data_IF_979288209352
#
_entry.id   IF_979288209352
#
_cell.length_a   1.000
_cell.length_b   1.000
_cell.length_c   1.000
_cell.angle_alpha   90.00
_cell.angle_beta   90.00
_cell.angle_gamma   90.00
#
_symmetry.space_group_name_H-M   'P 1'
#
loop_
_entity.id
_entity.type
_entity.pdbx_description
1 polymer ?
#
# COMPACT_ATOMS: atom_id res chain seq x y z
N UNK A 1 -21.92 -6.12 0.22
CA UNK A 1 -21.03 -5.74 1.39
C UNK A 1 -21.44 -4.38 2.27
N UNK A 2 -21.12 -4.35 3.42
CA UNK A 2 -21.43 -3.10 4.30
C UNK A 2 -20.34 -1.94 3.98
N UNK A 3 -20.99 -1.01 3.81
CA UNK A 3 -19.99 0.04 3.42
C UNK A 3 -18.74 0.13 4.34
N UNK A 4 -17.77 0.18 4.25
CA UNK A 4 -16.70 0.28 5.58
C UNK A 4 -15.83 2.13 5.36
N UNK A 5 -16.18 2.68 6.90
CA UNK A 5 -15.46 3.96 6.85
C UNK A 5 -15.12 3.81 8.26
N UNK A 6 -13.58 3.96 7.76
CA UNK A 6 -12.74 4.06 9.04
C UNK A 6 -12.38 5.86 9.15
N UNK A 7 -12.61 6.43 10.33
CA UNK A 7 -12.09 7.71 10.92
C UNK A 7 -10.62 7.09 11.79
N UNK A 8 -9.89 8.13 11.23
CA UNK A 8 -8.22 8.25 12.39
C UNK A 8 -7.84 9.88 12.60
N UNK A 9 -7.15 10.29 12.95
CA UNK A 9 -6.30 11.13 13.57
C UNK A 9 -4.95 11.30 12.91
N UNK A 10 -4.62 12.12 11.97
CA UNK A 10 -2.96 12.02 11.16
C UNK A 10 -2.41 13.38 12.35
N UNK A 11 -1.07 13.34 12.07
CA UNK A 11 -0.55 14.51 12.86
C UNK A 11 0.41 14.68 11.97
N UNK A 12 0.50 16.39 11.72
CA UNK A 12 1.36 16.60 10.36
C UNK A 12 1.84 17.85 11.24
N UNK A 13 3.65 17.67 10.72
CA UNK A 13 4.26 19.30 10.86
C UNK A 13 3.89 20.37 10.21
N UNK A 14 2.93 20.65 10.55
CA UNK A 14 2.30 22.15 9.88
C UNK A 14 3.66 23.27 9.15
N UNK A 15 4.68 23.57 10.25
CA UNK A 15 5.96 23.97 10.10
C UNK A 15 6.79 23.52 8.35
N UNK A 16 6.76 22.56 8.69
CA UNK A 16 7.54 21.83 7.76
C UNK A 16 6.71 21.65 6.07
N UNK A 17 5.60 21.60 6.24
CA UNK A 17 4.34 21.58 5.42
C UNK A 17 4.37 22.90 4.76
N UNK A 18 4.00 24.06 5.66
CA UNK A 18 4.47 25.52 5.18
C UNK A 18 5.44 25.81 4.12
N UNK A 19 6.82 25.13 4.91
CA UNK A 19 7.85 25.78 3.72
C UNK A 19 7.75 25.02 2.55
N UNK A 20 7.04 23.54 2.32
CA UNK A 20 7.32 22.91 1.31
C UNK A 20 5.87 23.52 0.20
N UNK A 21 5.11 24.47 0.90
CA UNK A 21 3.82 25.39 0.58
C UNK A 21 4.88 26.76 -0.32
N UNK A 22 6.01 26.80 0.46
CA UNK A 22 5.98 28.41 0.24
C UNK A 22 7.30 27.83 -0.76
N UNK A 23 8.03 27.02 -1.45
CA UNK A 23 8.54 26.41 -2.41
C UNK A 23 8.06 26.86 -3.98
N UNK A 24 8.46 27.43 -4.83
CA UNK A 24 8.15 27.29 -5.82
C UNK A 24 7.51 26.39 -6.55
N UNK A 25 8.76 25.66 -6.80
CA UNK A 25 8.69 24.08 -7.48
C UNK A 25 8.91 23.20 -6.17
N UNK A 26 8.38 21.73 -6.39
CA UNK A 26 8.77 21.29 -5.34
C UNK A 26 9.42 19.90 -6.66
N UNK A 27 10.31 19.04 -6.76
CA UNK A 27 10.96 18.22 -7.10
C UNK A 27 10.74 16.99 -6.74
N UNK A 28 10.40 15.88 -6.98
CA UNK A 28 10.16 14.42 -6.50
C UNK A 28 11.23 13.76 -7.37
N UNK A 29 12.19 13.00 -6.88
CA UNK A 29 13.22 12.00 -7.19
C UNK A 29 12.54 10.84 -7.83
N UNK A 30 12.82 10.62 -9.18
CA UNK A 30 12.39 9.28 -10.05
C UNK A 30 12.39 8.03 -9.58
N UNK A 31 13.24 8.07 -8.40
CA UNK A 31 13.34 6.76 -8.38
C UNK A 31 13.08 5.73 -7.31
N UNK A 32 11.80 6.63 -6.72
CA UNK A 32 11.05 5.68 -5.27
C UNK A 32 9.47 5.39 -6.49
N UNK A 33 9.45 3.90 -6.14
CA UNK A 33 8.00 3.01 -6.36
C UNK A 33 7.28 4.18 -6.97
N UNK A 34 7.21 3.99 -8.53
CA UNK A 34 5.92 4.70 -9.35
C UNK A 34 4.62 4.11 -8.96
N UNK A 35 4.62 3.44 -8.15
CA UNK A 35 3.38 2.28 -7.54
C UNK A 35 2.32 3.46 -7.10
N UNK A 36 2.85 4.52 -6.75
CA UNK A 36 1.43 5.43 -6.43
C UNK A 36 0.65 6.27 -7.05
N UNK A 37 0.57 6.15 -8.37
CA UNK A 37 0.36 7.22 -9.64
C UNK A 37 -1.30 6.93 -9.79
N UNK A 38 -2.01 6.99 -9.09
CA UNK A 38 -3.58 6.96 -9.01
C UNK A 38 -4.32 7.99 -10.18
N UNK A 39 -5.10 7.74 -10.78
CA UNK A 39 -5.93 8.70 -11.95
C UNK A 39 -6.14 10.31 -11.32
N UNK A 40 -5.81 10.78 -10.26
CA UNK A 40 -6.09 11.61 -9.90
C UNK A 40 -4.93 13.21 -10.22
N UNK A 41 -3.99 12.76 -11.69
CA UNK A 41 -2.99 13.43 -11.88
C UNK A 41 -3.73 15.04 -12.56
N UNK A 42 -4.88 15.53 -12.40
CA UNK A 42 -5.18 16.63 -12.69
C UNK A 42 -4.85 17.96 -11.68
N UNK A 43 -4.68 17.61 -10.49
CA UNK A 43 -4.72 18.67 -9.49
C UNK A 43 -3.22 18.61 -9.51
N UNK A 44 -2.56 19.80 -9.79
CA UNK A 44 -0.90 20.11 -9.24
C UNK A 44 -0.54 20.03 -7.88
N UNK A 45 0.49 19.64 -7.80
CA UNK A 45 0.90 18.73 -6.45
C UNK A 45 0.79 20.37 -5.18
N UNK A 46 1.64 21.05 -5.92
CA UNK A 46 1.19 22.78 -5.06
C UNK A 46 -0.32 22.96 -4.31
N UNK A 47 -1.10 22.78 -5.32
CA UNK A 47 -2.61 23.54 -4.53
C UNK A 47 -2.91 21.56 -3.71
N UNK A 48 -2.31 21.02 -4.08
CA UNK A 48 -3.04 19.79 -2.84
C UNK A 48 -2.15 19.57 -2.05
N UNK A 49 -1.15 20.32 -1.29
CA UNK A 49 -0.08 20.83 -0.27
C UNK A 49 -0.70 21.94 -0.07
N UNK A 50 -0.96 23.23 -0.25
CA UNK A 50 -1.98 24.26 0.09
C UNK A 50 -3.46 23.49 0.68
N UNK A 51 -4.21 23.22 -0.37
CA UNK A 51 -4.99 22.34 0.51
C UNK A 51 -5.12 21.84 1.73
N UNK A 52 -4.08 21.38 1.56
CA UNK A 52 -3.80 20.22 3.29
C UNK A 52 -3.16 20.99 4.07
N UNK A 53 -2.49 21.82 3.68
CA UNK A 53 -1.84 23.47 4.42
C UNK A 53 -3.40 24.11 5.14
N UNK A 54 -4.23 24.40 4.27
CA UNK A 54 -5.73 25.08 4.85
C UNK A 54 -6.78 24.80 5.73
N UNK A 55 -6.89 23.50 5.28
CA UNK A 55 -7.19 22.42 6.28
C UNK A 55 -6.97 21.79 7.10
N UNK A 56 -5.47 21.75 7.86
CA UNK A 56 -4.71 21.42 8.61
C UNK A 56 -4.59 22.16 9.75
N UNK A 57 -5.55 22.22 11.07
CA UNK A 57 -5.35 22.77 12.62
C UNK A 57 -4.21 23.25 12.71
N UNK A 58 -3.90 24.40 13.69
CA UNK A 58 -3.46 24.77 14.21
C UNK A 58 -1.76 24.03 14.92
N UNK A 59 -2.34 22.82 15.19
CA UNK A 59 -1.98 21.95 16.63
C UNK A 59 -1.53 20.74 15.80
N UNK A 60 -1.93 20.77 14.24
CA UNK A 60 -1.31 19.91 13.61
C UNK A 60 -2.10 18.22 13.22
N UNK A 61 -3.38 18.64 14.33
CA UNK A 61 -4.12 17.43 14.23
C UNK A 61 -4.92 17.66 13.13
N UNK A 62 -5.58 16.40 12.22
CA UNK A 62 -6.96 16.61 11.36
C UNK A 62 -7.19 15.11 11.81
N UNK A 63 -8.33 15.26 11.42
CA UNK A 63 -9.39 13.95 11.58
C UNK A 63 -9.50 13.76 10.14
N UNK A 64 -9.21 12.44 9.70
CA UNK A 64 -9.90 11.75 8.19
C UNK A 64 -10.62 11.00 8.43
N UNK A 65 -10.80 10.41 7.28
CA UNK A 65 -12.16 9.64 6.68
C UNK A 65 -11.67 8.45 5.88
N UNK A 66 -11.70 7.32 5.90
CA UNK A 66 -11.10 6.53 4.60
C UNK A 66 -12.12 5.90 4.04
N UNK A 67 -12.61 5.68 2.66
CA UNK A 67 -13.60 4.85 2.41
C UNK A 67 -13.92 4.14 0.88
N UNK A 68 -14.74 3.55 0.32
CA UNK A 68 -14.12 2.91 -0.73
C UNK A 68 -14.78 4.01 -1.97
N UNK A 69 -13.91 4.31 -2.64
CA UNK A 69 -14.09 5.18 -4.07
C UNK A 69 -15.53 4.42 -5.25
N UNK A 70 -15.22 3.04 -5.34
CA UNK A 70 -15.67 2.60 -6.06
C UNK A 70 -16.39 1.31 -5.67
N UNK A 71 -17.73 0.92 -6.15
CA UNK A 71 -18.13 -0.61 -5.92
C UNK A 71 -18.21 -1.38 -4.39
N UNK A 72 -17.53 -0.44 -3.09
CA UNK A 72 -17.72 -1.23 -2.01
C UNK A 72 -16.95 -2.14 -1.75
N UNK A 73 -15.72 -2.90 -2.94
CA UNK A 73 -14.61 -3.30 -2.66
C UNK A 73 -13.68 -3.00 -2.71
N UNK A 74 -12.03 -3.78 -2.63
CA UNK A 74 -10.99 -3.53 -3.02
C UNK A 74 -10.26 -2.65 -1.67
N UNK A 75 -9.74 -1.65 -2.29
CA UNK A 75 -9.07 -0.22 -1.11
C UNK A 75 -9.86 0.81 -0.59
N UNK A 76 -9.62 0.95 0.61
CA UNK A 76 -10.09 2.41 0.67
C UNK A 76 -8.96 3.64 1.04
N UNK A 77 -9.70 4.66 0.46
CA UNK A 77 -9.26 6.01 0.23
C UNK A 77 -9.59 7.08 1.03
N UNK A 78 -8.83 7.78 1.21
CA UNK A 78 -8.82 9.34 2.11
C UNK A 78 -10.01 9.97 1.34
N UNK A 79 -10.87 10.80 2.16
CA UNK A 79 -11.84 11.45 1.72
C UNK A 79 -11.18 13.67 1.63
N UNK A 80 -10.92 13.77 0.39
CA UNK A 80 -10.28 14.90 0.57
C UNK A 80 -8.79 14.89 0.65
N UNK A 81 -7.94 15.88 1.26
CA UNK A 81 -6.74 16.00 1.26
C UNK A 81 -6.01 15.63 2.57
N UNK A 82 -4.82 14.80 2.93
CA UNK A 82 -4.39 14.06 3.68
C UNK A 82 -3.12 13.55 3.07
N UNK A 83 -2.55 12.69 4.80
CA UNK A 83 -1.18 12.14 4.12
C UNK A 83 -0.84 10.85 3.03
N UNK A 84 -2.33 10.20 2.70
CA UNK A 84 -2.45 9.48 2.03
C UNK A 84 -1.98 9.23 0.43
N UNK A 85 -2.65 10.71 0.19
CA UNK A 85 -2.22 11.25 -0.94
C UNK A 85 -1.30 12.15 -1.50
N UNK A 86 -0.44 12.00 -0.17
CA UNK A 86 0.86 12.86 -0.60
C UNK A 86 1.89 11.31 -0.94
N UNK A 87 3.13 11.72 -1.83
CA UNK A 87 4.34 10.94 -2.04
C UNK A 87 5.06 10.51 -0.53
N UNK A 88 5.46 9.23 -0.82
CA UNK A 88 6.42 9.28 0.37
C UNK A 88 7.38 10.12 0.79
N UNK A 89 8.12 10.37 -0.01
CA UNK A 89 9.29 11.54 0.40
C UNK A 89 8.42 12.92 0.94
N UNK A 90 7.31 13.59 -0.14
CA UNK A 90 6.76 14.25 0.83
C UNK A 90 5.63 13.69 2.56
N UNK A 91 5.27 12.96 2.41
CA UNK A 91 4.88 12.38 3.67
C UNK A 91 5.92 12.50 4.52
N UNK A 92 6.91 12.03 4.45
CA UNK A 92 7.83 11.72 4.83
C UNK A 92 8.31 13.04 5.62
N UNK A 93 8.50 14.17 4.89
CA UNK A 93 9.17 15.60 4.92
C UNK A 93 8.38 16.08 6.24
N UNK A 94 6.68 16.06 6.29
CA UNK A 94 5.70 16.58 6.99
C UNK A 94 5.53 15.70 7.81
N UNK A 95 5.77 14.77 8.28
CA UNK A 95 5.43 13.81 9.28
C UNK A 95 6.43 14.32 10.85
N UNK A 96 5.48 14.27 11.86
CA UNK A 96 6.60 14.89 12.49
C UNK A 96 7.36 13.68 13.10
N UNK A 97 9.06 14.17 13.57
CA UNK A 97 9.94 13.19 13.67
C UNK A 97 9.63 12.67 14.93
N UNK A 98 9.82 11.00 14.87
CA UNK A 98 9.74 10.22 15.46
C UNK A 98 8.45 9.92 16.18
N UNK A 99 7.24 10.49 15.56
CA UNK A 99 5.61 10.20 16.09
C UNK A 99 5.34 9.04 15.04
N UNK A 100 5.49 8.55 14.20
CA UNK A 100 5.15 7.34 13.43
C UNK A 100 5.78 6.57 13.56
N UNK A 101 5.39 5.08 13.12
CA UNK A 101 6.41 3.77 12.63
C UNK A 101 5.51 3.38 11.24
N UNK A 102 6.58 2.84 10.36
CA UNK A 102 5.42 2.91 8.83
C UNK A 102 5.85 1.19 8.99
N UNK A 103 4.55 0.72 9.21
CA UNK A 103 4.29 -1.06 9.51
C UNK A 103 3.84 -1.01 8.15
N UNK A 104 4.14 -2.66 7.17
CA UNK A 104 3.95 -2.97 6.05
C UNK A 104 4.00 -4.50 6.42
N UNK A 105 3.38 -5.18 5.37
CA UNK A 105 2.84 -6.44 5.15
C UNK A 105 4.08 -6.71 3.89
N UNK A 106 5.22 -7.28 4.70
CA UNK A 106 6.37 -7.84 3.34
C UNK A 106 5.66 -8.81 2.24
N UNK A 107 6.12 -8.23 1.13
CA UNK A 107 5.44 -9.29 -0.60
C UNK A 107 4.04 -8.84 -0.15
N UNK A 108 3.21 -7.88 -0.08
CA UNK A 108 1.96 -8.52 0.50
C UNK A 108 1.33 -9.21 -1.17
N UNK A 109 0.82 -8.28 -2.24
CA UNK A 109 0.45 -9.15 -2.80
C UNK A 109 0.77 -10.33 -3.24
N UNK A 110 2.18 -10.98 -3.57
CA UNK A 110 2.57 -12.12 -3.64
C UNK A 110 1.97 -13.36 -2.32
N UNK A 111 2.05 -12.97 -1.35
CA UNK A 111 1.83 -13.06 0.33
C UNK A 111 0.52 -13.57 0.10
N UNK A 112 -0.31 -12.76 -0.07
CA UNK A 112 -1.87 -13.15 -0.48
C UNK A 112 -1.98 -14.21 -1.57
N UNK A 113 -1.68 -13.76 -2.67
CA UNK A 113 -1.72 -15.12 -3.25
C UNK A 113 -1.84 -16.44 -2.99
N UNK A 114 -0.21 -16.72 -2.25
CA UNK A 114 0.46 -18.36 -1.33
C UNK A 114 -0.80 -18.01 -0.89
N UNK A 115 -1.35 -17.63 0.35
CA UNK A 115 -2.42 -18.07 0.75
C UNK A 115 -3.90 -18.49 0.30
N UNK A 116 -4.01 -17.26 -0.86
CA UNK A 116 -5.17 -18.11 -1.94
C UNK A 116 -5.27 -19.36 -2.26
N UNK A 117 -3.69 -19.40 -3.16
CA UNK A 117 -3.73 -20.66 -3.31
C UNK A 117 -3.65 -22.07 -2.35
N UNK A 118 -2.80 -21.79 -0.90
CA UNK A 118 -2.95 -22.71 0.41
C UNK A 118 -4.59 -22.97 0.30
N UNK A 119 -5.54 -21.93 0.48
CA UNK A 119 -7.15 -21.57 0.71
C UNK A 119 -7.73 -22.54 -0.07
N UNK A 120 -7.62 -22.87 -1.43
CA UNK A 120 -8.35 -24.08 -2.72
C UNK A 120 -7.61 -25.31 -2.59
N UNK A 121 -6.05 -25.46 -2.03
CA UNK A 121 -5.58 -26.71 -2.10
C UNK A 121 -4.81 -27.01 -2.87
N UNK A 122 -4.09 -25.86 -3.69
CA UNK A 122 -3.39 -25.51 -5.05
C UNK A 122 -2.22 -24.84 -4.67
N UNK A 123 -1.20 -25.04 -3.52
CA UNK A 123 -0.23 -24.07 -4.01
C UNK A 123 0.68 -23.99 -5.10
N UNK A 124 1.16 -23.02 -5.31
CA UNK A 124 2.23 -22.73 -6.30
C UNK A 124 3.82 -22.90 -6.07
N UNK A 125 4.42 -23.94 -6.07
CA UNK A 125 5.95 -23.90 -5.90
C UNK A 125 6.72 -22.60 -5.96
N UNK A 126 6.57 -22.29 -6.90
CA UNK A 126 7.22 -20.93 -7.57
C UNK A 126 7.06 -19.56 -6.62
N UNK A 127 6.00 -19.71 -6.55
CA UNK A 127 5.45 -18.47 -5.90
C UNK A 127 5.73 -18.38 -4.64
N UNK A 128 5.62 -19.35 -3.77
CA UNK A 128 6.51 -19.78 -2.65
C UNK A 128 8.36 -19.37 -2.71
N UNK A 129 8.57 -20.15 -2.94
CA UNK A 129 9.66 -19.87 -4.08
C UNK A 129 10.27 -18.30 -3.77
N UNK A 130 9.90 -17.58 -4.60
CA UNK A 130 9.66 -16.17 -4.85
C UNK A 130 9.48 -15.13 -3.56
N UNK A 131 8.47 -15.70 -2.69
CA UNK A 131 8.40 -14.69 -1.20
C UNK A 131 9.52 -15.10 -0.32
N UNK A 132 9.86 -16.39 -0.74
CA UNK A 132 11.16 -16.78 0.81
C UNK A 132 12.43 -15.95 -0.07
N UNK A 133 12.77 -16.25 -1.13
CA UNK A 133 13.99 -15.58 -1.93
C UNK A 133 13.78 -14.31 -3.13
N UNK A 134 12.67 -13.67 -2.59
CA UNK A 134 12.82 -12.49 -3.46
C UNK A 134 13.75 -11.88 -3.52
N UNK A 135 14.96 -11.55 -3.19
CA UNK A 135 15.67 -10.47 -3.47
C UNK A 135 16.71 -11.26 -4.58
N UNK A 136 16.96 -12.67 -4.75
CA UNK A 136 18.02 -13.33 -5.20
C UNK A 136 17.43 -13.78 -6.47
N UNK A 137 16.09 -13.96 -6.27
CA UNK A 137 15.29 -14.11 -7.80
C UNK A 137 15.08 -13.26 -8.57
N UNK A 138 15.20 -12.01 -7.64
CA UNK A 138 14.97 -10.36 -8.77
C UNK A 138 16.59 -9.96 -9.30
N UNK A 139 17.52 -10.53 -8.32
CA UNK A 139 18.93 -10.65 -9.05
C UNK A 139 19.28 -11.36 -10.43
N UNK A 140 19.07 -12.35 -9.70
CA UNK A 140 19.20 -13.90 -10.86
C UNK A 140 18.61 -13.52 -12.16
N UNK A 141 17.53 -13.20 -12.34
CA UNK A 141 16.50 -12.94 -13.53
C UNK A 141 16.89 -11.25 -14.04
N UNK A 142 17.78 -10.36 -13.02
CA UNK A 142 18.03 -9.07 -13.74
C UNK A 142 16.14 -8.37 -13.51
N UNK A 143 15.60 -8.32 -12.45
CA UNK A 143 13.98 -8.03 -12.72
C UNK A 143 13.75 -6.96 -11.79
N UNK A 144 12.93 -6.21 -11.84
CA UNK A 144 12.89 -5.22 -10.47
C UNK A 144 11.25 -5.54 -9.96
N UNK A 145 11.25 -5.42 -9.14
CA UNK A 145 9.73 -5.64 -8.53
C UNK A 145 8.33 -5.04 -9.12
N UNK A 146 8.37 -3.75 -9.79
CA UNK A 146 6.89 -3.33 -10.58
C UNK A 146 7.34 -4.00 -11.77
N UNK A 147 8.21 -4.72 -12.62
CA UNK A 147 8.14 -5.61 -13.93
C UNK A 147 8.05 -6.79 -13.36
N UNK A 148 7.54 -7.86 -12.02
CA UNK A 148 7.41 -8.73 -11.87
C UNK A 148 5.43 -8.43 -11.55
N UNK A 149 5.30 -7.29 -10.90
CA UNK A 149 4.07 -7.48 -10.55
C UNK A 149 3.27 -7.27 -11.96
N UNK A 150 3.88 -6.37 -12.94
CA UNK A 150 3.24 -5.71 -13.78
C UNK A 150 3.27 -8.07 -14.87
N UNK A 151 4.11 -8.07 -15.51
CA UNK A 151 3.95 -9.93 -15.75
C UNK A 151 2.87 -10.53 -14.56
N UNK A 152 2.82 -10.60 -13.56
CA UNK A 152 1.96 -11.58 -12.54
C UNK A 152 0.28 -11.02 -12.86
N UNK A 153 0.05 -9.65 -13.05
CA UNK A 153 -1.34 -8.55 -12.67
C UNK A 153 -2.04 -8.60 -14.10
N UNK A 154 -1.07 -8.93 -15.38
CA UNK A 154 -0.94 -8.42 -16.68
C UNK A 154 -1.28 -9.91 -17.84
N UNK A 155 -2.64 -10.35 -17.99
CA UNK A 155 -3.25 -11.66 -18.35
C UNK A 155 -2.01 -12.12 -19.53
N UNK A 156 -2.33 -10.72 -20.55
CA UNK A 156 -1.45 -11.60 -21.85
C UNK A 156 -0.23 -10.84 -21.86
N UNK A 157 0.63 -11.24 -20.96
CA UNK A 157 2.02 -10.74 -20.59
C UNK A 157 2.73 -11.88 -21.11
N UNK A 158 3.58 -11.64 -22.00
CA UNK A 158 4.65 -12.25 -22.77
C UNK A 158 5.71 -13.25 -21.81
N UNK A 159 5.64 -13.77 -20.97
CA UNK A 159 6.86 -14.71 -20.21
C UNK A 159 7.28 -15.25 -20.58
N UNK A 160 9.11 -15.30 -21.30
CA UNK A 160 9.90 -15.92 -21.61
C UNK A 160 10.67 -16.69 -20.79
N UNK A 161 10.83 -16.49 -19.35
CA UNK A 161 11.50 -17.35 -18.16
C UNK A 161 10.44 -18.13 -17.66
N UNK A 162 10.81 -19.55 -17.80
CA UNK A 162 10.25 -20.55 -17.07
C UNK A 162 10.00 -20.57 -15.72
N UNK A 163 10.58 -20.19 -14.59
CA UNK A 163 10.01 -19.60 -13.57
C UNK A 163 8.61 -18.97 -13.27
N UNK A 164 9.04 -17.86 -13.66
CA UNK A 164 7.94 -16.31 -13.72
C UNK A 164 6.57 -17.36 -15.03
N UNK A 165 7.05 -18.23 -15.61
CA UNK A 165 6.00 -18.86 -16.33
C UNK A 165 5.31 -19.79 -15.89
N UNK A 166 5.64 -20.11 -15.08
CA UNK A 166 4.70 -21.10 -14.48
C UNK A 166 4.08 -20.52 -12.85
N UNK A 167 4.10 -19.50 -12.56
CA UNK A 167 3.86 -18.69 -11.67
C UNK A 167 2.61 -18.02 -12.64
N UNK A 168 2.72 -17.37 -13.83
CA UNK A 168 1.25 -16.79 -14.62
C UNK A 168 0.54 -17.63 -15.40
N UNK A 169 1.10 -19.00 -15.41
CA UNK A 169 -0.05 -19.99 -15.78
C UNK A 169 -0.78 -20.69 -14.59
N UNK A 170 0.09 -20.44 -13.64
CA UNK A 170 -0.98 -21.03 -12.11
C UNK A 170 -1.61 -20.17 -12.19
N UNK A 171 -1.91 -18.78 -11.92
CA UNK A 171 -2.63 -17.80 -11.41
C UNK A 171 -4.04 -17.39 -12.92
N UNK A 172 -3.77 -17.92 -13.79
CA UNK A 172 -4.90 -17.32 -14.77
C UNK A 172 -5.31 -19.03 -15.13
N UNK A 173 -4.43 -19.97 -14.81
CA UNK A 173 -5.07 -21.29 -15.32
C UNK A 173 -5.89 -22.16 -14.42
N UNK A 174 -5.36 -21.64 -13.10
CA UNK A 174 -5.69 -22.55 -11.95
C UNK A 174 -6.31 -21.58 -10.90
N UNK A 175 -5.79 -20.59 -10.43
CA UNK A 175 -6.05 -19.33 -9.35
C UNK A 175 -7.29 -18.86 -9.55
N UNK A 176 -6.95 -17.90 -10.61
CA UNK A 176 -8.42 -16.96 -11.30
C UNK A 176 -9.19 -18.13 -11.81
N UNK A 177 -10.00 -19.12 -12.79
CA UNK A 177 -10.55 -20.11 -12.86
C UNK A 177 -11.92 -20.34 -11.55
N UNK A 178 -10.96 -20.51 -10.79
CA UNK A 178 -11.09 -21.53 -9.47
C UNK A 178 -11.87 -20.10 -8.53
N UNK A 179 -10.84 -19.13 -8.43
CA UNK A 179 -11.60 -18.41 -7.10
C UNK A 179 -12.85 -17.17 -8.10
N UNK A 180 -13.59 -17.66 -9.48
CA UNK A 180 -14.53 -16.70 -10.07
C UNK A 180 -15.77 -17.77 -9.36
N UNK A 181 -15.29 -19.16 -9.46
CA UNK A 181 -16.74 -20.04 -9.05
C UNK A 181 -16.76 -19.83 -7.44
N UNK A 182 -16.43 -19.47 -6.65
CA UNK A 182 -16.66 -19.41 -5.40
C UNK A 182 -17.45 -18.19 -4.74
N UNK A 183 -18.50 -18.69 -3.88
CA UNK A 183 -19.61 -17.61 -3.67
C UNK A 183 -18.70 -16.08 -3.01
N UNK A 184 -17.76 -15.84 -2.62
CA UNK A 184 -17.32 -15.15 -1.75
C UNK A 184 -16.49 -13.98 -3.16
N UNK A 185 -15.79 -14.54 -3.91
CA UNK A 185 -15.06 -13.62 -4.88
C UNK A 185 -15.86 -13.47 -6.36
N UNK A 186 -17.68 -13.90 -6.61
CA UNK A 186 -18.50 -13.95 -7.64
C UNK A 186 -18.34 -12.21 -7.85
N UNK A 187 -18.72 -11.96 -6.64
CA UNK A 187 -19.23 -10.33 -6.74
C UNK A 187 -18.77 -9.43 -7.29
N UNK A 188 -16.90 -10.13 -7.59
CA UNK A 188 -15.75 -9.25 -7.93
C UNK A 188 -15.46 -9.71 -9.33
N UNK A 189 -15.44 -10.94 -9.81
CA UNK A 189 -15.63 -11.24 -11.21
C UNK A 189 -17.08 -10.71 -11.93
N UNK A 190 -18.41 -10.54 -11.73
CA UNK A 190 -19.25 -10.00 -11.97
C UNK A 190 -19.14 -8.28 -12.33
N UNK A 191 -18.24 -7.92 -11.23
CA UNK A 191 -17.93 -6.32 -11.68
C UNK A 191 -17.21 -6.11 -12.90
N UNK A 192 -15.86 -6.65 -12.39
CA UNK A 192 -14.98 -7.11 -13.85
C UNK A 192 -15.52 -7.63 -14.98
N UNK A 193 -16.43 -8.09 -15.32
CA UNK A 193 -17.18 -8.80 -16.42
C UNK A 193 -18.00 -7.68 -17.16
N UNK A 194 -18.74 -6.53 -16.42
CA UNK A 194 -19.75 -6.04 -16.63
C UNK A 194 -19.27 -4.29 -17.03
N UNK A 195 -17.44 -4.47 -16.63
CA UNK A 195 -17.07 -3.11 -16.62
C UNK A 195 -17.03 -2.87 -18.58
N UNK A 196 -16.75 -1.53 -18.84
CA UNK A 196 -16.70 -0.92 -19.95
C UNK A 196 -15.59 -0.06 -20.03
N UNK A 197 -14.93 -0.68 -19.26
CA UNK A 197 -13.61 0.35 -19.24
C UNK A 197 -12.33 -0.17 -19.98
N UNK A 198 -12.00 0.55 -20.64
CA UNK A 198 -11.15 -0.10 -21.93
C UNK A 198 -9.51 -1.07 -20.80
N UNK A 199 -9.16 -0.27 -20.44
CA UNK A 199 -8.50 -1.21 -19.83
C UNK A 199 -8.49 -2.67 -18.66
N UNK A 200 -9.67 -2.58 -18.46
CA UNK A 200 -10.02 -3.53 -17.63
C UNK A 200 -10.77 -4.68 -18.96
N UNK A 201 -11.34 -4.27 -20.03
CA UNK A 201 -11.82 -5.25 -20.79
C UNK A 201 -10.44 -6.12 -21.49
N UNK A 202 -9.38 -5.16 -21.84
CA UNK A 202 -7.93 -5.90 -22.45
C UNK A 202 -7.08 -7.04 -21.33
N UNK A 203 -7.53 -6.96 -20.21
CA UNK A 203 -6.53 -7.61 -18.85
C UNK A 203 -8.15 -8.20 -18.20
N UNK A 204 -9.00 -8.68 -18.05
CA UNK A 204 -10.01 -9.22 -17.22
C UNK A 204 -9.44 -10.03 -16.08
N UNK A 205 -8.90 -10.69 -16.60
CA UNK A 205 -8.80 -11.72 -15.60
C UNK A 205 -7.35 -10.75 -14.53
N UNK A 206 -6.88 -10.49 -15.06
CA UNK A 206 -5.54 -9.45 -14.06
C UNK A 206 -5.88 -8.40 -13.52
N UNK A 207 -7.11 -8.04 -14.00
CA UNK A 207 -8.41 -6.32 -13.17
C UNK A 207 -9.10 -7.20 -11.87
N UNK A 208 -9.55 -8.68 -12.27
CA UNK A 208 -10.12 -9.24 -11.40
C UNK A 208 -9.16 -10.22 -10.33
N UNK A 209 -8.30 -10.37 -10.18
CA UNK A 209 -7.33 -10.54 -9.55
C UNK A 209 -6.51 -9.73 -8.95
N UNK A 210 -6.35 -8.53 -9.48
CA UNK A 210 -6.08 -7.24 -8.47
C UNK A 210 -6.97 -7.08 -6.90
N UNK A 211 -8.23 -7.24 -8.08
CA UNK A 211 -9.36 -7.00 -7.09
C UNK A 211 -9.48 -7.55 -5.72
N UNK A 212 -9.38 -8.62 -5.68
CA UNK A 212 -9.22 -10.17 -5.06
C UNK A 212 -8.44 -9.65 -3.95
N UNK A 213 -6.97 -9.27 -4.54
CA UNK A 213 -5.86 -8.90 -3.36
C UNK A 213 -6.20 -8.04 -2.47
N UNK A 214 -6.31 -6.67 -3.33
CA UNK A 214 -6.97 -5.48 -2.56
C UNK A 214 -8.43 -5.91 -1.43
N UNK A 215 -9.15 -6.75 -1.93
CA UNK A 215 -10.04 -7.31 -0.96
C UNK A 215 -9.48 -7.54 0.20
N UNK A 216 -8.45 -8.69 0.09
CA UNK A 216 -7.64 -9.71 1.00
C UNK A 216 -6.80 -8.38 2.25
N UNK A 217 -5.90 -7.33 1.30
CA UNK A 217 -4.92 -6.19 1.81
C UNK A 217 -6.04 -5.23 3.08
N UNK A 218 -6.94 -5.43 2.17
CA UNK A 218 -7.92 -3.93 3.55
C UNK A 218 -8.30 -5.13 4.22
N UNK A 219 -8.56 -6.32 4.69
CA UNK A 219 -9.05 -7.40 5.54
C UNK A 219 -7.90 -7.19 6.30
N UNK A 220 -6.72 -7.92 6.11
CA UNK A 220 -5.56 -7.78 6.64
C UNK A 220 -5.26 -6.24 7.63
N UNK A 221 -5.57 -4.95 6.71
CA UNK A 221 -5.07 -3.74 7.38
C UNK A 221 -6.38 -4.06 8.36
N UNK A 222 -7.87 -3.72 8.24
CA UNK A 222 -8.61 -4.22 9.54
C UNK A 222 -8.13 -5.05 10.29
N UNK A 223 -7.88 -5.81 10.52
CA UNK A 223 -7.36 -7.01 11.20
C UNK A 223 -5.96 -6.39 12.35
N UNK A 224 -5.14 -6.02 11.37
CA UNK A 224 -4.12 -5.12 12.18
C UNK A 224 -4.57 -3.79 13.11
N UNK A 225 -5.26 -2.95 12.38
CA UNK A 225 -6.18 -1.66 13.11
C UNK A 225 -6.61 -2.79 14.40
N UNK A 226 -7.36 -3.80 14.55
CA UNK A 226 -8.30 -3.78 15.60
C UNK A 226 -6.84 -4.29 16.63
N UNK A 227 -6.10 -5.21 15.93
CA UNK A 227 -4.70 -5.66 17.26
C UNK A 227 -4.36 -4.36 17.67
N UNK A 228 -4.05 -3.18 16.92
CA UNK A 228 -3.21 -2.51 17.49
C UNK A 228 -4.16 -1.38 18.37
N UNK A 229 -5.28 -1.26 18.43
CA UNK A 229 -6.02 -0.68 19.03
C UNK A 229 -6.26 -1.16 20.65
N UNK A 230 -6.45 -2.70 20.51
CA UNK A 230 -5.99 -3.17 21.74
C UNK A 230 -5.29 -3.24 22.51
N UNK A 231 -3.96 -2.83 22.05
CA UNK A 231 -2.76 -2.67 22.51
C UNK A 231 -2.51 -1.10 22.81
N UNK A 232 -3.59 0.07 22.70
CA UNK A 232 -3.29 1.31 22.80
C UNK A 232 -2.44 1.70 21.93
N UNK A 233 -2.25 1.04 20.65
CA UNK A 233 -1.25 1.85 19.33
C UNK A 233 -2.97 2.37 18.45
N UNK A 234 -2.15 3.27 17.67
CA UNK A 234 -3.23 4.52 17.06
C UNK A 234 -2.56 4.41 15.37
N UNK A 235 -3.53 3.56 14.45
CA UNK A 235 -3.66 3.70 13.23
C UNK A 235 -4.21 4.97 12.79
N UNK A 236 -3.33 5.53 12.41
CA UNK A 236 -3.47 6.97 11.89
C UNK A 236 -3.16 6.93 10.62
N UNK A 237 -3.01 6.91 9.61
CA UNK A 237 -2.33 6.73 8.40
C UNK A 237 -2.70 5.70 7.96
N UNK A 238 -3.60 5.37 7.02
CA UNK A 238 -3.98 3.98 6.21
C UNK A 238 -3.83 4.17 4.49
N UNK A 239 -2.29 3.25 4.60
CA UNK A 239 -1.83 3.07 3.15
C UNK A 239 -1.69 1.90 2.13
N UNK A 240 -3.00 0.99 1.85
CA UNK A 240 -2.99 0.24 1.26
C UNK A 240 -2.83 -0.78 1.95
N UNK A 241 -1.47 -1.59 1.44
CA UNK A 241 -0.66 -2.51 2.41
C UNK A 241 0.12 -2.63 3.96
N UNK A 242 0.04 -1.16 3.97
CA UNK A 242 0.87 -0.28 5.20
C UNK A 242 0.07 0.71 5.83
N UNK A 243 0.76 1.10 6.71
CA UNK A 243 -0.28 1.69 7.81
C UNK A 243 0.85 2.30 8.78
N UNK A 244 0.73 4.09 8.91
CA UNK A 244 1.95 4.36 9.90
C UNK A 244 0.47 4.70 11.36
N UNK A 245 1.64 4.02 12.19
CA UNK A 245 0.80 4.25 13.39
C UNK A 245 1.70 4.85 14.60
N UNK A 246 0.85 5.49 15.70
CA UNK A 246 1.52 6.02 16.93
C UNK A 246 1.36 5.24 18.16
N UNK A 247 2.49 4.70 18.37
CA UNK A 247 2.80 4.07 19.70
C UNK A 247 3.62 3.44 19.85
N UNK A 248 4.58 2.81 21.46
CA UNK A 248 5.36 1.53 21.72
C UNK A 248 4.44 0.74 20.27
N UNK A 249 6.03 0.30 19.74
CA UNK A 249 5.85 -0.51 18.75
C UNK A 249 7.12 -1.96 18.72
N UNK A 250 7.44 -2.89 18.78
CA UNK A 250 8.46 -3.49 18.68
C UNK A 250 8.33 -4.82 17.85
N UNK A 251 9.20 -5.69 18.20
CA UNK A 251 9.52 -6.61 16.93
C UNK A 251 8.76 -8.00 17.84
N UNK A 252 8.64 -7.91 19.05
CA UNK A 252 8.00 -9.13 19.63
C UNK A 252 6.08 -8.39 19.22
N UNK A 253 5.67 -7.07 19.73
CA UNK A 253 3.94 -6.61 19.19
C UNK A 253 4.22 -6.95 18.32
N UNK A 254 4.95 -7.08 16.77
CA UNK A 254 4.65 -7.31 15.07
C UNK A 254 4.28 -9.01 15.32
N UNK A 255 5.03 -9.62 15.58
CA UNK A 255 4.48 -10.87 15.88
C UNK A 255 3.38 -11.74 16.81
N UNK A 256 3.21 -10.97 17.60
CA UNK A 256 2.07 -11.03 18.20
C UNK A 256 0.57 -10.21 17.06
N UNK A 257 0.78 -10.00 16.23
CA UNK A 257 -0.36 -8.91 15.18
C UNK A 257 -0.32 -10.30 14.67
N UNK A 258 0.40 -10.71 13.91
CA UNK A 258 0.49 -12.05 12.85
C UNK A 258 0.03 -13.23 13.30
N UNK A 259 0.37 -13.16 14.58
CA UNK A 259 -0.38 -14.61 15.26
C UNK A 259 -1.62 -14.47 15.11
N UNK A 260 -2.08 -13.08 15.50
CA UNK A 260 -3.63 -12.56 15.55
C UNK A 260 -4.39 -12.41 14.07
N UNK A 261 -3.75 -12.13 12.97
CA UNK A 261 -3.93 -11.78 11.88
C UNK A 261 -4.39 -13.53 11.05
N UNK A 262 -3.56 -14.29 12.04
CA UNK A 262 -3.60 -15.84 11.24
C UNK A 262 -4.66 -16.45 11.93
N UNK A 263 -4.72 -16.11 13.39
CA UNK A 263 -6.22 -16.71 13.98
C UNK A 263 -7.46 -15.79 13.65
N UNK A 264 -7.81 -14.83 12.99
CA UNK A 264 -8.68 -13.61 12.65
C UNK A 264 -9.21 -14.02 11.02
N UNK A 265 -8.19 -14.85 10.32
CA UNK A 265 -8.25 -14.47 8.94
C UNK A 265 -7.98 -15.68 8.01
N UNK A 266 -7.05 -16.63 9.06
CA UNK A 266 -6.88 -18.18 8.22
C UNK A 266 -4.98 -17.25 7.27
N UNK A 267 -4.56 -16.44 7.89
CA UNK A 267 -3.67 -15.97 6.39
C UNK A 267 -2.58 -15.93 7.04
N UNK A 268 -1.15 -16.49 6.79
CA UNK A 268 0.21 -16.37 7.40
C UNK A 268 1.00 -15.25 6.60
N UNK A 269 1.07 -14.00 7.39
CA UNK A 269 1.83 -13.11 6.78
C UNK A 269 3.29 -12.66 7.69
N UNK A 270 3.68 -11.48 7.08
CA UNK A 270 5.13 -11.01 8.01
C UNK A 270 5.05 -9.44 7.61
N UNK A 271 4.92 -8.95 8.92
CA UNK A 271 5.29 -7.41 9.02
C UNK A 271 6.20 -7.44 9.25
N UNK A 272 7.08 -5.94 8.74
CA UNK A 272 8.02 -5.25 9.06
C UNK A 272 7.73 -3.65 9.23
N UNK A 273 8.59 -3.11 9.87
CA UNK A 273 9.00 -1.56 10.36
C UNK A 273 9.78 -1.17 9.17
N UNK A 274 9.12 -0.61 8.56
CA UNK A 274 9.81 0.53 7.29
C UNK A 274 10.27 2.01 8.18
N UNK A 275 11.94 2.24 7.63
CA UNK A 275 12.26 3.48 7.87
C UNK A 275 11.67 4.57 7.42
N UNK A 276 10.38 6.03 8.27
CA UNK A 276 10.15 6.90 7.50
C UNK A 276 11.31 8.07 7.10
N UNK A 277 12.13 7.79 6.35
CA UNK A 277 12.97 8.71 5.73
C UNK A 277 12.85 9.45 4.64
N UNK A 278 13.40 11.19 4.64
CA UNK A 278 13.77 11.90 3.56
C UNK A 278 14.83 11.68 2.91
N UNK A 279 14.96 11.26 1.26
CA UNK A 279 15.87 11.28 1.12
C UNK A 279 16.88 12.45 0.90
N UNK A 280 18.57 12.22 0.75
CA UNK A 280 18.98 13.22 0.23
C UNK A 280 18.67 14.02 -0.83
N UNK A 281 18.32 13.57 -1.85
CA UNK A 281 18.07 13.74 -3.37
C UNK A 281 16.48 14.30 -3.32
N UNK A 282 15.80 14.08 -2.34
CA UNK A 282 14.38 15.20 -2.43
C UNK A 282 14.87 16.78 -1.92
N UNK A 283 15.78 16.31 -0.60
CA UNK A 283 16.08 17.49 0.18
C UNK A 283 17.08 18.25 -0.77
N UNK A 284 17.83 18.00 -1.22
CA UNK A 284 19.07 18.97 -2.00
C UNK A 284 18.49 19.16 -3.33
N UNK A 285 17.29 18.47 -3.96
CA UNK A 285 16.72 18.97 -4.94
C UNK A 285 15.21 20.16 -4.93
N UNK A 286 15.05 20.32 -3.27
CA UNK A 286 14.35 21.30 -2.82
C UNK A 286 14.79 22.31 -2.17
N UNK A 287 16.14 22.60 -2.06
CA UNK A 287 17.03 23.84 -1.08
C UNK A 287 16.48 23.28 0.23
N UNK A 288 16.54 21.98 0.74
CA UNK A 288 15.62 21.42 2.48
C UNK A 288 17.09 21.51 3.26
N UNK A 289 17.82 20.94 2.50
CA UNK A 289 19.04 20.41 3.54
C UNK A 289 19.40 20.47 4.85
N UNK A 290 19.69 22.22 5.00
CA UNK A 290 20.27 23.21 5.96
C UNK A 290 19.31 23.04 7.38
N UNK A 291 17.68 22.97 6.59
CA UNK A 291 16.96 22.98 7.42
C UNK A 291 16.38 21.97 7.91
N UNK A 292 16.07 20.37 7.86
CA UNK A 292 16.05 19.76 7.73
C UNK A 292 17.59 19.07 9.00
N UNK A 293 18.64 19.47 8.93
CA UNK A 293 19.27 19.25 9.75
C UNK A 293 19.51 19.95 10.98
N UNK A 294 18.81 21.33 10.91
CA UNK A 294 18.34 22.31 12.46
C UNK A 294 17.16 21.59 12.56
N UNK A 295 16.21 20.64 12.12
CA UNK A 295 15.17 20.22 12.65
C UNK A 295 15.72 18.64 13.76
N UNK A 296 16.21 18.26 13.67
CA UNK A 296 16.99 16.87 13.94
C UNK A 296 17.71 17.42 14.98
N UNK A 297 18.17 18.30 15.15
CA UNK A 297 19.25 18.50 15.92
C UNK A 297 18.56 19.25 17.89
N UNK A 298 17.35 19.44 17.47
CA UNK A 298 16.65 20.38 18.62
C UNK A 298 15.89 19.16 19.10
N UNK A 299 15.95 17.70 19.13
CA UNK A 299 15.27 16.34 20.42
C UNK A 299 16.57 15.76 20.95
#
# INVERSE_FOLDING_TARGET
MSEVIITSQEVIDREALRRLCDLQTIVIPKDEDEDDQTDDEKVPLKAKLWSLYNNTPVDGKRTTTYSHRKANFGRVYQDGVGLQNCSSQVRAYIAPEGYYKDIDVVNAIFTVFENMGDAIGNPCPNLIEYNRNRKDILERYNLTKPEVIKMMLYENCKVENTFFKEIHTWLYITLAPTLKKQPEWIQIWNYVEESKEDHVVRNRNGSFLSRCYQKVELEILQSKRKFFQTHRVDSDVLIHDGQWVHGEIDEHLLRECEAFIEDDLGLVVHLAEKPITVSKEFLGANDLMEIDVLRRNVV
#
